data_IF_325545133878
#
_entry.id   IF_325545133878
#
_cell.length_a   1.000
_cell.length_b   1.000
_cell.length_c   1.000
_cell.angle_alpha   90.00
_cell.angle_beta   90.00
_cell.angle_gamma   90.00
#
_symmetry.space_group_name_H-M   'P 1'
#
loop_
_entity.id
_entity.type
_entity.pdbx_description
1 polymer ?
#
# COMPACT_ATOMS: atom_id res chain seq x y z
N UNK A 1 6.82 -25.35 -6.91
CA UNK A 1 5.20 -25.39 -6.28
C UNK A 1 4.89 -23.80 -6.21
N UNK A 2 4.43 -24.18 -6.46
CA UNK A 2 2.96 -22.63 -6.72
C UNK A 2 2.00 -22.96 -5.75
N UNK A 3 2.68 -22.68 -4.14
CA UNK A 3 1.47 -22.40 -3.30
C UNK A 3 0.42 -21.32 -3.70
N UNK A 4 -0.98 -22.23 -3.56
CA UNK A 4 -2.23 -21.40 -3.84
C UNK A 4 -2.20 -20.58 -3.18
N UNK A 5 -2.21 -19.18 -2.62
CA UNK A 5 -2.13 -18.07 -1.74
C UNK A 5 -3.94 -18.14 -1.79
N UNK A 6 -4.17 -18.37 -0.35
CA UNK A 6 -5.77 -18.35 -0.04
C UNK A 6 -6.19 -16.44 0.03
N UNK A 7 -6.57 -15.84 -1.05
CA UNK A 7 -7.13 -14.37 -0.33
C UNK A 7 -8.09 -14.17 0.13
N UNK A 8 -8.55 -13.36 0.86
CA UNK A 8 -9.85 -13.44 2.07
C UNK A 8 -10.45 -12.44 1.02
N UNK A 9 -10.26 -11.29 0.11
CA UNK A 9 -10.88 -10.60 -0.39
C UNK A 9 -10.00 -10.10 -1.56
N UNK A 10 -10.62 -9.58 -2.59
CA UNK A 10 -10.02 -9.12 -3.88
C UNK A 10 -9.03 -7.55 -3.70
N UNK A 11 -9.16 -7.28 -2.32
CA UNK A 11 -8.15 -6.04 -2.14
C UNK A 11 -6.77 -6.80 -1.91
N UNK A 12 -7.22 -7.70 -1.25
CA UNK A 12 -5.38 -8.65 -0.57
C UNK A 12 -4.58 -9.14 -2.01
N UNK A 13 -5.63 -9.95 -3.20
CA UNK A 13 -5.08 -10.36 -4.61
C UNK A 13 -4.38 -8.97 -5.03
N UNK A 14 -5.11 -7.74 -4.87
CA UNK A 14 -4.29 -6.75 -5.51
C UNK A 14 -3.07 -6.25 -5.11
N UNK A 15 -2.85 -6.41 -3.78
CA UNK A 15 -1.81 -5.94 -2.96
C UNK A 15 -0.83 -7.23 -3.03
N UNK A 16 -1.06 -8.28 -3.22
CA UNK A 16 -0.12 -9.47 -3.16
C UNK A 16 0.42 -8.84 -4.78
N UNK A 17 -0.54 -8.57 -5.29
CA UNK A 17 0.09 -8.87 -7.14
C UNK A 17 0.59 -7.13 -6.98
N UNK A 18 0.89 -6.35 -6.54
CA UNK A 18 1.25 -5.01 -6.62
C UNK A 18 3.03 -5.20 -6.19
N UNK A 19 2.83 -5.89 -4.54
CA UNK A 19 4.31 -6.06 -4.54
C UNK A 19 5.28 -6.97 -5.09
N UNK A 20 4.25 -8.53 -5.15
CA UNK A 20 4.93 -9.51 -5.93
C UNK A 20 5.51 -8.77 -7.12
N UNK A 21 4.87 -8.27 -8.10
CA UNK A 21 5.46 -7.26 -9.57
C UNK A 21 6.22 -6.48 -9.00
N UNK A 22 6.39 -5.49 -7.84
CA UNK A 22 7.08 -4.34 -7.65
C UNK A 22 8.04 -4.03 -7.03
N UNK A 23 7.93 -4.57 -6.12
CA UNK A 23 8.59 -4.91 -4.54
C UNK A 23 10.02 -5.41 -4.61
N UNK A 24 11.40 -4.83 -4.19
CA UNK A 24 12.43 -5.97 -4.23
C UNK A 24 12.90 -6.14 -2.47
N UNK A 25 12.50 -7.39 -2.39
CA UNK A 25 12.77 -7.42 -0.78
C UNK A 25 11.99 -8.06 -0.38
N UNK A 26 12.54 -9.88 0.35
CA UNK A 26 11.67 -10.71 0.90
C UNK A 26 11.14 -10.42 2.19
N UNK A 27 11.63 -9.69 2.85
CA UNK A 27 10.97 -9.05 4.23
C UNK A 27 9.75 -8.89 4.57
N UNK A 28 9.46 -8.05 2.77
CA UNK A 28 8.20 -7.30 2.48
C UNK A 28 7.73 -8.30 1.77
N UNK A 29 7.55 -8.99 0.80
CA UNK A 29 7.09 -9.90 0.20
C UNK A 29 7.02 -11.20 0.79
N UNK A 30 7.34 -11.90 1.56
CA UNK A 30 7.19 -13.48 2.25
C UNK A 30 5.96 -13.27 2.70
N UNK A 31 5.42 -12.38 3.19
CA UNK A 31 3.63 -12.81 3.26
C UNK A 31 2.70 -11.49 2.38
N UNK A 32 1.80 -11.78 2.75
CA UNK A 32 0.37 -11.05 2.69
C UNK A 32 0.68 -9.83 3.50
N UNK A 33 0.79 -10.34 5.06
CA UNK A 33 0.51 -9.07 6.36
C UNK A 33 1.59 -7.86 6.22
N UNK A 34 2.93 -9.06 5.79
CA UNK A 34 4.28 -8.14 5.59
C UNK A 34 3.68 -6.96 4.13
N UNK A 35 3.36 -7.06 3.52
CA UNK A 35 3.14 -6.25 2.32
C UNK A 35 1.81 -5.62 2.54
N UNK A 36 1.09 -5.75 3.55
CA UNK A 36 -0.07 -4.79 4.42
C UNK A 36 0.13 -3.68 4.60
N UNK A 37 1.42 -4.20 5.52
CA UNK A 37 2.14 -3.81 7.25
C UNK A 37 2.89 -2.24 6.20
N UNK A 38 3.34 -2.89 5.06
CA UNK A 38 4.59 -2.02 4.50
C UNK A 38 3.60 -0.96 3.79
N UNK A 39 2.45 -0.88 3.09
CA UNK A 39 1.58 -0.68 2.40
C UNK A 39 0.63 0.70 3.41
N UNK A 40 0.24 0.31 4.66
CA UNK A 40 0.17 0.87 5.38
C UNK A 40 0.97 1.84 6.46
N UNK A 41 2.26 1.85 6.25
CA UNK A 41 3.42 2.34 6.74
C UNK A 41 3.68 3.91 5.94
N UNK A 42 3.59 3.10 4.27
CA UNK A 42 3.52 3.83 3.16
C UNK A 42 2.73 5.17 3.09
N UNK A 43 1.38 4.74 3.15
CA UNK A 43 0.46 5.71 3.00
C UNK A 43 0.68 6.18 4.65
N UNK A 44 0.73 5.93 5.76
CA UNK A 44 0.75 7.01 6.66
C UNK A 44 2.31 7.85 6.56
N UNK A 45 3.14 7.63 5.67
CA UNK A 45 4.27 8.33 5.68
C UNK A 45 3.62 9.68 4.90
N UNK A 46 2.94 9.31 3.49
CA UNK A 46 2.39 10.12 2.78
C UNK A 46 1.34 11.16 2.99
N UNK A 47 0.36 10.62 4.08
CA UNK A 47 -0.65 11.35 4.42
C UNK A 47 0.30 12.35 5.64
N UNK A 48 1.35 12.12 6.24
CA UNK A 48 2.17 12.89 7.33
C UNK A 48 2.76 13.82 6.65
N UNK A 49 3.44 13.32 4.90
CA UNK A 49 4.14 14.57 4.09
C UNK A 49 5.94 13.74 3.98
N UNK A 50 5.89 12.89 4.94
CA UNK A 50 7.47 11.78 5.11
C UNK A 50 7.08 11.62 3.40
N UNK A 51 8.36 11.28 3.26
CA UNK A 51 9.19 10.75 1.81
C UNK A 51 9.04 9.50 2.07
N UNK A 52 8.37 8.72 0.78
CA UNK A 52 8.56 7.26 0.36
C UNK A 52 9.01 7.32 -1.02
N UNK A 53 10.02 6.12 -1.00
CA UNK A 53 10.36 5.49 -2.21
C UNK A 53 9.66 5.17 -3.53
N UNK A 54 10.04 5.97 -4.34
CA UNK A 54 9.32 5.57 -6.26
C UNK A 54 8.67 4.32 -5.96
N UNK A 55 9.12 3.48 -6.20
CA UNK A 55 8.10 2.02 -5.92
C UNK A 55 7.14 2.38 -4.56
N UNK A 56 7.45 2.25 -3.64
CA UNK A 56 5.96 2.47 -3.04
C UNK A 56 5.58 3.38 -3.25
N UNK A 57 5.67 4.80 -3.52
CA UNK A 57 4.95 5.72 -4.26
C UNK A 57 3.52 4.84 -4.98
N UNK A 58 4.68 4.12 -6.45
CA UNK A 58 3.71 4.00 -7.27
C UNK A 58 2.81 2.65 -6.72
N UNK A 59 3.34 1.63 -5.75
CA UNK A 59 2.02 0.63 -5.43
C UNK A 59 1.21 1.19 -4.86
N UNK A 60 1.24 2.67 -3.78
CA UNK A 60 -0.13 3.62 -3.40
C UNK A 60 -0.97 3.93 -4.49
N UNK A 61 -0.46 4.48 -5.73
CA UNK A 61 -1.13 5.80 -6.45
C UNK A 61 -1.78 4.46 -7.49
N UNK A 62 -1.13 3.81 -8.31
CA UNK A 62 -1.53 2.40 -8.89
C UNK A 62 -2.67 1.71 -8.22
N UNK A 63 -2.53 1.55 -7.29
CA UNK A 63 -3.17 0.15 -6.54
C UNK A 63 -4.70 1.18 -5.93
N UNK A 64 -4.56 2.51 -7.00
CA UNK A 64 -5.85 3.35 -6.16
C UNK A 64 -6.04 3.74 -4.69
N UNK A 65 -4.82 3.96 -3.90
CA UNK A 65 -5.67 3.81 -2.17
C UNK A 65 -4.97 5.24 -2.12
N UNK A 66 -3.56 6.34 -2.89
CA UNK A 66 -3.72 7.42 -2.56
C UNK A 66 -3.69 8.07 -4.52
N UNK A 67 -4.24 9.32 -4.18
CA UNK A 67 -4.75 10.42 -5.15
C UNK A 67 -3.24 10.74 -5.50
N UNK A 68 -2.75 10.43 -6.37
CA UNK A 68 -1.53 10.78 -7.43
C UNK A 68 -1.83 12.60 -7.44
N UNK A 69 -0.85 13.04 -6.89
CA UNK A 69 -0.99 14.61 -6.65
C UNK A 69 0.47 15.47 -6.48
N UNK A 70 1.11 16.05 -7.02
CA UNK A 70 2.39 17.05 -6.36
C UNK A 70 2.12 17.48 -4.98
N UNK A 71 3.54 17.14 -4.14
CA UNK A 71 3.30 18.24 -3.37
C UNK A 71 3.14 19.82 -3.50
N UNK A 72 1.63 20.29 -3.49
CA UNK A 72 1.64 22.07 -3.41
C UNK A 72 1.53 22.40 -2.18
N UNK A 73 2.72 23.15 -1.87
CA UNK A 73 2.67 24.08 -0.81
C UNK A 73 2.45 23.38 0.14
N UNK A 74 3.12 22.30 0.47
CA UNK A 74 3.42 21.88 1.79
C UNK A 74 1.76 20.78 2.32
N UNK A 75 0.79 20.95 1.12
CA UNK A 75 -0.76 20.46 1.26
C UNK A 75 -0.32 18.87 1.70
N UNK A 76 -0.48 17.71 2.34
CA UNK A 76 -0.65 16.49 2.81
C UNK A 76 -1.11 15.29 1.71
N UNK A 77 -1.28 14.58 1.23
CA UNK A 77 -1.23 13.93 0.08
C UNK A 77 -2.91 13.62 0.75
N UNK A 78 -3.77 12.91 -0.07
CA UNK A 78 -5.12 12.31 0.40
C UNK A 78 -5.01 10.77 -0.64
N UNK A 79 -5.84 10.44 0.81
CA UNK A 79 -6.18 8.81 0.19
C UNK A 79 -7.51 8.72 -0.24
N UNK A 80 -7.73 8.07 -1.23
CA UNK A 80 -8.94 7.66 -1.94
C UNK A 80 -9.97 7.50 -0.94
N UNK A 81 -10.98 6.70 -1.63
CA UNK A 81 -11.80 6.06 -0.42
C UNK A 81 -11.47 4.78 0.05
N UNK A 82 -10.69 4.21 -1.25
CA UNK A 82 -10.22 2.59 -0.64
C UNK A 82 -9.09 3.07 0.19
N UNK A 83 -8.45 3.85 -0.20
CA UNK A 83 -7.12 3.89 0.82
C UNK A 83 -7.74 4.37 2.29
N UNK A 84 -8.84 5.19 2.70
CA UNK A 84 -9.29 5.05 3.88
C UNK A 84 -9.80 3.84 4.44
N UNK A 85 -10.70 3.29 3.44
CA UNK A 85 -11.07 1.60 3.97
C UNK A 85 -10.34 0.76 4.23
N UNK A 86 -9.53 0.72 3.54
CA UNK A 86 -8.17 0.04 4.18
C UNK A 86 -7.15 0.31 5.46
N UNK A 87 -6.96 2.12 5.49
CA UNK A 87 -6.42 2.27 7.09
C UNK A 87 -7.52 2.37 7.99
N UNK A 88 -8.62 2.57 7.98
CA UNK A 88 -9.28 2.34 8.82
C UNK A 88 -9.59 0.37 9.22
N UNK A 89 -9.56 -0.66 8.67
CA UNK A 89 -9.58 -1.75 8.94
C UNK A 89 -8.43 -2.34 8.96
N UNK A 90 -7.12 -1.36 9.04
CA UNK A 90 -5.89 -1.80 9.64
C UNK A 90 -5.77 -1.19 11.17
N UNK A 91 -6.42 -0.40 11.61
CA UNK A 91 -6.00 0.36 12.67
C UNK A 91 -7.15 -0.95 14.03
N UNK A 92 -8.31 -1.58 13.68
CA UNK A 92 -9.09 -2.24 13.97
C UNK A 92 -8.57 -3.58 14.51
N UNK A 93 -7.20 -4.00 13.88
CA UNK A 93 -6.68 -5.34 14.23
C UNK A 93 -5.39 -4.72 14.85
#
# INVERSE_FOLDING_TARGET
METEQQFKNQIDQIIYDLFSKRWVGESVTCSLDAMKKQLHKNLTDQVNGYWSGHTAYHIMVEGGFLIDAKHVNGKPKKLTKLGESFMAQYKEK
#
